data_IF_775232128629
#
_entry.id   IF_775232128629
#
_cell.length_a   1.000
_cell.length_b   1.000
_cell.length_c   1.000
_cell.angle_alpha   90.00
_cell.angle_beta   90.00
_cell.angle_gamma   90.00
#
_symmetry.space_group_name_H-M   'P 1'
#
loop_
_entity.id
_entity.type
_entity.pdbx_description
1 polymer ?
#
# COMPACT_ATOMS: atom_id res chain seq x y z
N UNK A 1 31.90 -27.13 -30.92
CA UNK A 1 30.45 -25.89 -30.79
C UNK A 1 30.84 -25.26 -29.51
N UNK A 2 31.48 -24.08 -29.54
CA UNK A 2 31.91 -23.36 -28.43
C UNK A 2 30.40 -22.77 -27.45
N UNK A 3 30.04 -23.02 -26.40
CA UNK A 3 28.82 -22.60 -25.60
C UNK A 3 29.60 -21.33 -25.34
N UNK A 4 28.40 -20.28 -26.31
CA UNK A 4 29.01 -18.91 -26.23
C UNK A 4 28.08 -18.21 -24.81
N UNK A 5 29.41 -17.51 -23.36
CA UNK A 5 28.82 -17.67 -22.10
C UNK A 5 28.41 -16.27 -21.42
N UNK A 6 28.54 -15.33 -22.86
CA UNK A 6 27.59 -14.28 -22.80
C UNK A 6 26.55 -13.77 -23.31
N UNK A 7 25.45 -15.00 -23.75
CA UNK A 7 24.76 -14.04 -24.34
C UNK A 7 23.52 -14.69 -23.21
N UNK A 8 23.57 -15.68 -22.26
CA UNK A 8 22.99 -15.85 -21.28
C UNK A 8 23.12 -14.97 -20.36
N UNK A 9 24.53 -14.43 -20.09
CA UNK A 9 24.57 -13.56 -18.50
C UNK A 9 23.70 -12.36 -19.41
N UNK A 10 23.63 -11.51 -20.12
CA UNK A 10 22.96 -10.61 -20.48
C UNK A 10 21.37 -10.75 -20.31
N UNK A 11 21.22 -12.27 -20.99
CA UNK A 11 19.59 -12.55 -20.82
C UNK A 11 19.34 -12.82 -19.04
N UNK A 12 20.34 -12.91 -18.10
CA UNK A 12 19.81 -13.52 -16.66
C UNK A 12 20.09 -11.81 -16.17
N UNK A 13 20.92 -11.04 -16.27
CA UNK A 13 20.91 -9.81 -15.76
C UNK A 13 19.80 -8.60 -16.01
N UNK A 14 19.18 -9.01 -17.13
CA UNK A 14 17.78 -8.64 -17.71
C UNK A 14 16.65 -8.59 -17.06
N UNK A 15 16.51 -10.26 -16.68
CA UNK A 15 15.77 -11.34 -15.62
C UNK A 15 15.65 -10.77 -14.78
N UNK A 16 17.09 -10.29 -13.68
CA UNK A 16 16.90 -9.91 -12.38
C UNK A 16 16.82 -8.91 -12.39
N UNK A 17 16.83 -7.90 -13.41
CA UNK A 17 16.38 -6.38 -13.48
C UNK A 17 14.97 -6.28 -13.51
N UNK A 18 14.19 -7.52 -14.41
CA UNK A 18 12.78 -6.87 -14.15
C UNK A 18 12.21 -7.82 -12.94
N UNK A 19 12.74 -8.66 -12.55
CA UNK A 19 11.77 -9.29 -11.35
C UNK A 19 12.36 -7.93 -10.09
N UNK A 20 13.12 -7.76 -9.83
CA UNK A 20 13.54 -6.48 -8.80
C UNK A 20 12.62 -5.13 -9.20
N UNK A 21 12.66 -4.99 -10.30
CA UNK A 21 11.45 -4.32 -10.82
C UNK A 21 9.80 -4.18 -10.00
N UNK A 22 9.52 -5.62 -10.59
CA UNK A 22 8.35 -6.20 -10.16
C UNK A 22 8.69 -6.00 -8.37
N UNK A 23 9.52 -6.34 -7.65
CA UNK A 23 9.44 -6.85 -6.25
C UNK A 23 9.89 -5.24 -5.50
N UNK A 24 9.63 -4.59 -6.24
CA UNK A 24 9.63 -3.09 -5.94
C UNK A 24 8.39 -2.18 -6.22
N UNK A 25 7.81 -2.48 -6.91
CA UNK A 25 6.53 -1.96 -7.64
C UNK A 25 5.81 -2.64 -6.83
N UNK A 26 5.86 -3.56 -6.26
CA UNK A 26 4.68 -4.49 -5.32
C UNK A 26 4.94 -3.87 -3.99
N UNK A 27 6.14 -3.60 -3.29
CA UNK A 27 6.19 -3.01 -2.25
C UNK A 27 5.87 -1.49 -1.88
N UNK A 28 6.37 -0.59 -2.98
CA UNK A 28 5.46 0.52 -2.98
C UNK A 28 4.25 0.77 -3.20
N UNK A 29 3.62 0.01 -3.85
CA UNK A 29 2.22 -0.11 -3.95
C UNK A 29 1.57 -0.65 -2.38
N UNK A 30 1.92 -1.39 -1.78
CA UNK A 30 1.42 -2.21 -0.59
C UNK A 30 2.07 -0.57 0.41
N UNK A 31 3.17 0.27 0.23
CA UNK A 31 3.13 0.96 1.27
C UNK A 31 2.68 2.13 0.84
N UNK A 32 2.19 2.76 -0.83
CA UNK A 32 1.09 3.50 -0.71
C UNK A 32 -0.01 3.27 0.09
N UNK A 33 -0.43 1.89 -0.37
CA UNK A 33 -2.37 1.67 0.55
C UNK A 33 -2.21 1.91 1.63
N UNK A 34 -1.35 1.21 2.33
CA UNK A 34 -1.02 1.43 3.93
C UNK A 34 -0.85 3.24 4.19
N UNK A 35 -0.36 3.69 3.69
CA UNK A 35 -0.27 5.07 3.95
C UNK A 35 -1.39 6.04 4.27
N UNK A 36 -2.18 5.39 2.85
CA UNK A 36 -3.44 6.44 2.75
C UNK A 36 -4.29 5.71 3.70
N UNK A 37 -4.17 4.15 4.02
CA UNK A 37 -5.36 3.64 5.13
C UNK A 37 -5.45 4.42 6.25
N UNK A 38 -3.92 4.84 7.07
CA UNK A 38 -3.62 5.29 7.90
C UNK A 38 -3.93 6.70 8.20
N UNK A 39 -4.09 7.59 6.79
CA UNK A 39 -5.01 8.68 6.63
C UNK A 39 -6.43 8.47 6.59
N UNK A 40 -7.39 7.51 6.23
CA UNK A 40 -8.06 7.49 6.64
C UNK A 40 -9.31 6.88 7.58
N UNK A 41 -7.88 6.44 8.43
CA UNK A 41 -8.83 6.30 10.15
C UNK A 41 -8.12 7.74 10.95
N UNK A 42 -7.46 8.67 10.51
CA UNK A 42 -7.25 9.56 11.22
C UNK A 42 -8.49 10.79 11.07
N UNK A 43 -8.76 10.45 9.62
CA UNK A 43 -10.21 10.91 9.34
C UNK A 43 -11.72 10.52 10.13
N UNK A 44 -11.41 9.21 10.32
CA UNK A 44 -12.61 8.89 10.72
C UNK A 44 -12.57 9.20 12.43
N UNK A 45 -11.29 9.26 12.96
CA UNK A 45 -11.23 9.17 14.17
C UNK A 45 -11.61 10.39 14.88
N UNK A 46 -11.12 12.10 13.81
CA UNK A 46 -11.72 13.03 13.85
C UNK A 46 -13.23 13.01 13.40
N UNK A 47 -13.75 12.64 12.72
CA UNK A 47 -15.52 12.54 12.27
C UNK A 47 -15.90 12.15 13.68
N UNK A 48 -15.18 11.16 14.47
CA UNK A 48 -15.86 10.18 15.34
C UNK A 48 -16.14 11.30 16.78
N UNK A 49 -15.06 12.21 16.87
CA UNK A 49 -14.85 13.32 17.81
C UNK A 49 -15.38 14.02 17.78
N UNK A 50 -16.07 14.71 16.28
CA UNK A 50 -16.57 15.95 16.04
C UNK A 50 -18.56 15.37 16.21
N UNK A 51 -18.98 14.36 15.80
CA UNK A 51 -20.21 14.13 15.67
C UNK A 51 -20.36 13.74 17.84
N UNK A 52 -19.02 13.25 18.30
CA UNK A 52 -19.96 13.30 19.72
C UNK A 52 -20.02 14.41 20.17
N UNK A 53 -19.18 15.58 20.04
CA UNK A 53 -18.92 16.96 20.46
C UNK A 53 -20.70 17.54 20.29
N UNK A 54 -21.27 17.29 18.41
CA UNK A 54 -22.26 17.97 18.19
C UNK A 54 -22.99 17.38 19.24
N UNK A 55 -23.40 15.83 19.73
CA UNK A 55 -24.57 15.29 20.28
C UNK A 55 -23.89 15.83 21.99
N UNK A 56 -23.15 16.29 22.28
CA UNK A 56 -23.01 16.50 23.58
C UNK A 56 -23.42 18.62 23.65
N UNK A 57 -22.78 19.07 22.83
CA UNK A 57 -23.90 20.56 22.42
C UNK A 57 -25.19 20.70 22.66
N UNK A 58 -25.83 19.41 21.98
CA UNK A 58 -27.17 19.44 21.56
C UNK A 58 -27.76 19.15 23.40
N UNK A 59 -27.15 18.41 23.67
CA UNK A 59 -27.88 17.73 25.32
C UNK A 59 -28.21 18.59 26.51
N UNK A 60 -27.30 19.78 26.49
CA UNK A 60 -26.84 20.02 27.41
C UNK A 60 -25.63 19.60 29.15
N UNK A 61 -25.30 18.31 28.28
CA UNK A 61 -24.45 17.62 28.95
C UNK A 61 -23.29 17.88 28.56
N UNK A 62 -22.71 18.98 29.23
CA UNK A 62 -21.18 19.28 29.11
C UNK A 62 -20.42 18.45 29.92
N UNK A 63 -19.62 17.73 29.12
CA UNK A 63 -18.63 16.95 30.35
C UNK A 63 -17.62 17.27 31.04
N UNK A 64 -17.67 17.56 32.56
CA UNK A 64 -16.68 19.24 33.23
C UNK A 64 -15.25 18.89 33.42
N UNK A 65 -14.94 17.49 32.45
CA UNK A 65 -13.39 17.15 31.90
C UNK A 65 -13.41 16.96 29.98
N UNK A 66 -13.43 18.41 30.27
CA UNK A 66 -13.07 18.30 28.69
C UNK A 66 -11.66 17.90 27.95
N UNK A 67 -11.47 16.97 27.20
CA UNK A 67 -10.33 16.39 27.11
C UNK A 67 -9.94 17.96 25.98
N UNK A 68 -8.39 17.74 25.49
CA UNK A 68 -7.85 19.25 24.83
C UNK A 68 -8.30 19.31 23.36
N UNK A 69 -8.88 18.34 23.20
CA UNK A 69 -9.21 18.14 21.54
C UNK A 69 -10.62 18.28 21.31
N UNK A 70 -11.30 17.80 22.54
CA UNK A 70 -13.07 18.76 22.52
C UNK A 70 -13.02 20.26 23.10
N UNK A 71 -12.26 20.65 23.55
CA UNK A 71 -12.50 22.42 24.05
C UNK A 71 -12.15 23.36 22.60
N UNK A 72 -11.33 22.29 21.35
CA UNK A 72 -11.42 23.41 20.60
C UNK A 72 -12.44 23.45 19.53
N UNK A 73 -13.29 22.00 19.42
CA UNK A 73 -13.87 21.43 18.80
C UNK A 73 -15.25 22.14 19.36
N UNK A 74 -15.51 22.55 20.56
CA UNK A 74 -16.54 22.80 21.37
C UNK A 74 -17.05 24.35 21.19
N UNK A 75 -15.22 25.18 20.61
CA UNK A 75 -15.23 26.50 20.67
C UNK A 75 -16.41 27.28 19.33
N UNK A 76 -16.09 25.71 18.42
CA UNK A 76 -17.08 26.11 17.04
C UNK A 76 -18.73 26.53 17.22
N UNK A 77 -18.95 27.40 16.13
CA UNK A 77 -20.67 27.24 16.08
C UNK A 77 -20.92 25.97 15.61
N UNK A 78 -22.37 25.99 16.08
CA UNK A 78 -23.12 24.63 15.33
C UNK A 78 -22.87 24.41 13.83
N UNK A 79 -23.45 25.22 13.10
CA UNK A 79 -23.28 25.16 11.51
C UNK A 79 -21.69 25.22 11.49
N UNK A 80 -20.35 25.69 12.12
CA UNK A 80 -19.29 25.43 11.60
C UNK A 80 -19.15 23.83 12.01
N UNK A 81 -19.49 23.44 12.91
CA UNK A 81 -19.51 22.00 13.43
C UNK A 81 -20.37 20.93 11.68
N UNK A 82 -21.21 21.60 11.77
CA UNK A 82 -22.05 20.71 10.59
C UNK A 82 -21.34 21.01 9.33
N UNK A 83 -20.61 22.12 8.99
CA UNK A 83 -20.00 22.05 7.34
C UNK A 83 -18.83 21.15 7.63
N UNK A 84 -17.92 20.97 9.10
CA UNK A 84 -17.34 19.92 9.15
C UNK A 84 -17.31 18.84 8.93
N UNK A 85 -18.56 18.22 10.01
CA UNK A 85 -18.28 17.13 9.71
C UNK A 85 -19.10 16.56 7.99
N UNK A 86 -19.97 17.25 7.23
CA UNK A 86 -19.96 17.31 5.46
C UNK A 86 -18.86 16.98 5.02
N UNK A 87 -17.76 17.98 5.69
CA UNK A 87 -16.51 18.44 4.22
C UNK A 87 -15.83 16.64 4.50
N UNK A 88 -15.96 16.43 6.05
CA UNK A 88 -14.92 15.26 6.56
C UNK A 88 -15.87 13.89 5.81
N UNK A 89 -16.89 13.94 6.18
CA UNK A 89 -17.52 13.05 5.14
C UNK A 89 -17.06 12.68 3.78
N UNK A 90 -17.37 13.78 3.17
CA UNK A 90 -16.69 13.95 1.33
C UNK A 90 -15.80 13.18 1.72
N UNK A 91 -14.50 13.99 2.46
CA UNK A 91 -13.17 13.29 2.24
C UNK A 91 -13.10 12.18 2.60
N UNK A 92 -14.05 11.15 3.47
CA UNK A 92 -14.01 9.56 3.30
C UNK A 92 -14.39 8.99 2.57
N UNK A 93 -15.71 9.52 1.99
CA UNK A 93 -15.87 9.22 0.25
C UNK A 93 -14.97 8.92 -0.49
N UNK A 94 -14.31 9.84 -0.68
CA UNK A 94 -13.19 10.27 -1.68
C UNK A 94 -12.20 8.90 -1.46
N UNK A 95 -11.47 9.21 -0.44
CA UNK A 95 -10.41 8.29 0.04
C UNK A 95 -11.22 6.72 0.77
N UNK A 96 -12.37 6.62 0.14
CA UNK A 96 -12.44 5.34 0.51
C UNK A 96 -12.50 4.36 -1.17
N UNK A 97 -13.13 5.49 -1.94
CA UNK A 97 -12.99 5.08 -3.75
C UNK A 97 -11.73 4.95 -4.01
N UNK A 98 -10.40 5.46 -3.43
CA UNK A 98 -9.07 5.88 -3.97
C UNK A 98 -8.48 4.22 -3.17
N UNK A 99 -8.54 4.16 -1.99
CA UNK A 99 -8.53 2.63 -1.37
C UNK A 99 -8.67 1.70 -2.02
N UNK A 100 -10.24 1.19 -2.55
CA UNK A 100 -10.67 0.79 -3.67
C UNK A 100 -9.75 0.36 -4.43
N UNK A 101 -9.69 1.32 -5.38
CA UNK A 101 -9.33 1.33 -5.99
C UNK A 101 -7.30 1.33 -6.55
N UNK A 102 -6.70 1.47 -5.18
CA UNK A 102 -5.25 0.69 -4.78
C UNK A 102 -5.29 -0.68 -4.72
N UNK A 103 -7.18 -1.03 -3.85
CA UNK A 103 -6.84 -2.34 -3.55
C UNK A 103 -7.30 -3.56 -4.67
N UNK A 104 -7.88 -3.01 -5.47
CA UNK A 104 -7.81 -3.39 -7.05
C UNK A 104 -6.13 -3.97 -7.62
N UNK A 105 -5.05 -2.97 -7.52
CA UNK A 105 -4.03 -2.88 -7.99
C UNK A 105 -3.28 -3.65 -7.17
N UNK A 106 -3.48 -4.04 -5.85
CA UNK A 106 -2.45 -5.17 -5.19
C UNK A 106 -2.32 -6.48 -5.51
N UNK A 107 -3.51 -7.58 -5.30
CA UNK A 107 -3.66 -8.83 -5.93
C UNK A 107 -2.93 -8.86 -7.48
N UNK A 108 -3.38 -8.09 -8.57
CA UNK A 108 -2.43 -8.35 -9.97
C UNK A 108 -0.67 -7.43 -10.30
N UNK A 109 -0.26 -7.02 -8.56
CA UNK A 109 1.42 -6.85 -8.78
C UNK A 109 1.87 -8.07 -7.47
N UNK A 110 1.15 -8.69 -6.68
CA UNK A 110 1.26 -10.08 -5.99
C UNK A 110 0.99 -11.42 -7.00
N UNK A 111 0.34 -11.27 -7.98
CA UNK A 111 0.29 -12.35 -8.69
C UNK A 111 1.29 -12.46 -9.56
N UNK A 112 2.06 -11.23 -10.44
CA UNK A 112 3.12 -11.19 -10.93
C UNK A 112 4.88 -11.73 -9.93
N UNK A 113 4.17 -11.49 -8.48
CA UNK A 113 5.34 -12.02 -7.73
C UNK A 113 5.22 -13.48 -7.20
N UNK A 114 4.51 -14.06 -7.52
CA UNK A 114 4.08 -15.50 -6.95
C UNK A 114 4.14 -16.71 -8.15
N UNK A 115 3.00 -16.41 -9.09
CA UNK A 115 2.80 -17.38 -10.13
C UNK A 115 3.62 -18.21 -10.34
N UNK A 116 4.00 -17.99 -11.56
CA UNK A 116 4.53 -18.76 -12.51
C UNK A 116 6.02 -18.44 -13.60
N UNK A 117 6.07 -17.59 -12.68
CA UNK A 117 7.23 -16.51 -13.88
C UNK A 117 8.80 -16.87 -13.29
N UNK A 118 8.94 -17.26 -11.76
CA UNK A 118 9.62 -16.86 -10.59
C UNK A 118 10.21 -18.41 -10.42
N UNK A 119 9.27 -19.56 -10.28
CA UNK A 119 9.58 -20.63 -10.12
C UNK A 119 10.31 -21.71 -11.36
N UNK A 120 9.22 -21.42 -12.72
CA UNK A 120 10.02 -21.90 -13.72
C UNK A 120 11.35 -21.48 -14.01
N UNK A 121 12.14 -20.34 -14.03
CA UNK A 121 12.95 -19.27 -15.02
C UNK A 121 14.35 -19.79 -13.60
N UNK A 122 13.89 -19.86 -12.51
CA UNK A 122 15.06 -20.05 -11.61
C UNK A 122 15.38 -21.48 -11.18
N UNK A 123 14.81 -22.70 -12.33
CA UNK A 123 15.58 -23.77 -12.93
C UNK A 123 16.26 -23.82 -14.31
N UNK A 124 16.21 -22.79 -14.84
CA UNK A 124 16.99 -22.43 -15.92
C UNK A 124 17.90 -21.74 -15.57
N UNK A 125 18.39 -21.11 -14.41
CA UNK A 125 19.84 -20.67 -13.71
C UNK A 125 20.35 -21.42 -13.49
N UNK A 126 19.36 -22.64 -12.27
CA UNK A 126 20.43 -23.72 -12.08
C UNK A 126 20.87 -24.63 -13.51
N UNK A 127 20.32 -25.08 -14.57
CA UNK A 127 20.78 -25.25 -15.11
C UNK A 127 22.01 -24.88 -16.04
N UNK A 128 22.30 -23.50 -16.09
CA UNK A 128 23.01 -22.78 -16.82
C UNK A 128 24.29 -23.49 -15.54
N UNK A 129 24.55 -22.97 -14.48
CA UNK A 129 24.87 -23.44 -13.91
C UNK A 129 25.58 -24.92 -13.89
N UNK A 130 25.03 -25.71 -13.66
CA UNK A 130 25.13 -27.30 -14.35
C UNK A 130 25.88 -27.35 -15.33
N UNK A 131 25.53 -26.91 -16.25
CA UNK A 131 26.05 -27.16 -17.92
C UNK A 131 27.53 -26.19 -17.57
N UNK A 132 27.96 -24.92 -16.74
CA UNK A 132 29.28 -24.73 -16.56
C UNK A 132 29.94 -25.71 -15.96
N UNK A 133 29.71 -26.21 -14.58
CA UNK A 133 30.08 -27.20 -13.75
C UNK A 133 30.51 -28.59 -14.57
N UNK A 134 29.92 -29.22 -16.01
CA UNK A 134 29.94 -30.27 -16.11
C UNK A 134 30.91 -29.84 -17.05
N UNK A 135 31.05 -28.78 -17.77
CA UNK A 135 31.96 -28.45 -19.12
C UNK A 135 33.64 -28.05 -18.04
N UNK A 136 33.63 -27.72 -16.83
CA UNK A 136 34.52 -27.63 -16.16
C UNK A 136 35.30 -28.80 -16.09
N UNK A 137 34.32 -30.04 -16.16
CA UNK A 137 34.97 -31.44 -15.18
C UNK A 137 35.44 -32.42 -16.66
N UNK A 138 34.85 -31.69 -17.40
CA UNK A 138 35.31 -32.47 -18.94
C UNK A 138 36.79 -31.98 -19.74
N UNK A 139 37.24 -30.90 -19.05
CA UNK A 139 38.19 -30.49 -19.79
C UNK A 139 39.61 -31.06 -18.47
#
# INVERSE_FOLDING_TARGET
MPCSPLGNEKSLQKWLDDELEVMVNVREGRFKYEKQKCKQTALREELALLKQVDRLSSNSDVPHKVNKGHSRLLSMSPNARMERIASLEHMLSMSTNALTAMASQLPEAEERECGLVVHGRWDQVRSINDMQRTCFRAC
#
